data_IF_950155258983
#
_entry.id   IF_950155258983
#
_cell.length_a   1.000
_cell.length_b   1.000
_cell.length_c   1.000
_cell.angle_alpha   90.00
_cell.angle_beta   90.00
_cell.angle_gamma   90.00
#
_symmetry.space_group_name_H-M   'P 1'
#
loop_
_entity.id
_entity.type
_entity.pdbx_description
1 polymer ?
#
# COMPACT_ATOMS: atom_id res chain seq x y z
N UNK A 1 14.93 -41.72 -18.95
CA UNK A 1 14.78 -40.99 -18.69
C UNK A 1 13.98 -40.58 -17.88
N UNK A 2 13.69 -40.28 -17.54
CA UNK A 2 13.01 -39.60 -17.73
C UNK A 2 12.74 -39.05 -17.02
N UNK A 3 12.68 -38.77 -16.97
CA UNK A 3 12.75 -37.53 -16.44
C UNK A 3 11.66 -37.00 -16.06
N UNK A 4 12.03 -36.43 -16.59
CA UNK A 4 11.97 -35.79 -16.01
C UNK A 4 11.11 -34.99 -14.91
N UNK A 5 10.39 -35.29 -13.72
CA UNK A 5 9.21 -35.28 -13.41
C UNK A 5 9.57 -33.31 -12.85
N UNK A 6 10.63 -32.94 -13.61
CA UNK A 6 10.91 -31.44 -12.34
C UNK A 6 11.24 -31.02 -14.20
N UNK A 7 10.42 -29.91 -14.40
CA UNK A 7 10.96 -29.53 -15.60
C UNK A 7 11.66 -27.48 -15.56
N UNK A 8 12.74 -27.74 -16.07
CA UNK A 8 13.56 -26.26 -15.80
C UNK A 8 12.17 -24.62 -15.57
N UNK A 9 11.22 -25.02 -16.38
CA UNK A 9 10.13 -23.81 -15.95
C UNK A 9 9.33 -23.90 -14.82
N UNK A 10 9.39 -24.78 -14.30
CA UNK A 10 8.73 -25.03 -13.67
C UNK A 10 9.27 -25.02 -11.66
N UNK A 11 10.68 -25.13 -12.14
CA UNK A 11 11.63 -24.25 -10.87
C UNK A 11 11.81 -22.91 -11.27
N UNK A 12 11.47 -22.17 -12.60
CA UNK A 12 11.92 -21.25 -12.53
C UNK A 12 10.16 -20.39 -12.20
N UNK A 13 9.41 -21.06 -12.35
CA UNK A 13 8.04 -20.25 -11.88
C UNK A 13 8.05 -20.48 -10.38
N UNK A 14 8.43 -21.61 -9.72
CA UNK A 14 8.43 -21.55 -8.02
C UNK A 14 9.42 -20.40 -7.55
N UNK A 15 10.46 -20.19 -8.29
CA UNK A 15 11.16 -19.42 -7.96
C UNK A 15 11.09 -17.63 -8.16
N UNK A 16 10.07 -17.40 -9.11
CA UNK A 16 9.50 -16.42 -9.52
C UNK A 16 8.51 -16.35 -8.57
N UNK A 17 7.94 -17.22 -8.27
CA UNK A 17 6.48 -17.17 -7.27
C UNK A 17 7.19 -16.50 -5.69
N UNK A 18 8.38 -17.65 -5.49
CA UNK A 18 8.66 -16.55 -4.01
C UNK A 18 8.73 -15.39 -3.96
N UNK A 19 9.98 -15.16 -5.12
CA UNK A 19 10.56 -13.95 -5.11
C UNK A 19 9.49 -12.73 -5.26
N UNK A 20 8.35 -13.02 -5.88
CA UNK A 20 6.86 -12.00 -6.06
C UNK A 20 6.76 -12.28 -4.83
N UNK A 21 6.03 -13.15 -3.96
CA UNK A 21 5.39 -13.16 -2.97
C UNK A 21 6.72 -12.27 -1.41
N UNK A 22 8.17 -12.46 -2.02
CA UNK A 22 8.54 -11.81 -0.71
C UNK A 22 8.47 -10.84 -0.90
N UNK A 23 8.67 -9.95 -2.54
CA UNK A 23 8.33 -8.13 -3.19
C UNK A 23 6.64 -7.96 -2.15
N UNK A 24 5.84 -8.87 -2.71
CA UNK A 24 4.37 -8.24 -1.70
C UNK A 24 4.33 -8.12 -0.68
N UNK A 25 5.20 -9.40 -0.07
CA UNK A 25 5.10 -8.88 1.64
C UNK A 25 5.75 -7.87 1.88
N UNK A 26 7.21 -7.31 1.13
CA UNK A 26 7.83 -6.10 1.75
C UNK A 26 6.96 -5.03 1.74
N UNK A 27 6.17 -4.80 0.63
CA UNK A 27 5.20 -3.64 -0.06
C UNK A 27 3.94 -3.54 0.71
N UNK A 28 2.91 -4.82 1.36
CA UNK A 28 2.37 -4.48 2.13
C UNK A 28 2.92 -3.88 3.56
N UNK A 29 3.93 -4.49 3.92
CA UNK A 29 4.78 -3.59 5.51
C UNK A 29 4.76 -2.34 4.97
N UNK A 30 5.34 -1.78 3.87
CA UNK A 30 5.31 -0.77 3.68
C UNK A 30 4.14 0.25 4.18
N UNK A 31 3.23 -0.33 3.29
CA UNK A 31 1.93 0.45 2.93
C UNK A 31 1.01 0.43 4.49
N UNK A 32 1.24 -0.31 5.21
CA UNK A 32 1.29 -0.53 6.97
C UNK A 32 1.36 0.37 7.49
N UNK A 33 2.94 0.68 6.87
CA UNK A 33 3.68 1.74 8.22
C UNK A 33 3.06 2.96 7.71
N UNK A 34 2.77 3.47 6.11
CA UNK A 34 2.38 4.56 5.70
C UNK A 34 1.31 4.93 6.26
N UNK A 35 0.29 3.86 5.99
CA UNK A 35 -1.43 4.18 6.40
C UNK A 35 -1.34 4.52 7.87
N UNK A 36 -0.34 3.97 8.72
CA UNK A 36 -0.12 4.03 10.79
C UNK A 36 0.27 5.58 10.52
N UNK A 37 1.64 5.91 9.75
CA UNK A 37 2.04 7.54 9.48
C UNK A 37 0.93 8.31 9.37
N UNK A 38 0.09 8.23 8.82
CA UNK A 38 -0.75 9.46 8.14
C UNK A 38 -2.28 9.09 9.10
N UNK A 39 -2.54 8.12 9.69
CA UNK A 39 -3.25 7.99 10.77
C UNK A 39 -2.62 9.07 12.07
N UNK A 40 -1.47 8.62 12.30
CA UNK A 40 -1.09 9.18 13.64
C UNK A 40 -0.94 11.12 13.51
N UNK A 41 -0.63 11.47 11.58
CA UNK A 41 -0.51 12.73 11.13
C UNK A 41 -1.66 13.32 11.53
N UNK A 42 -2.65 12.80 11.07
CA UNK A 42 -4.48 13.05 11.11
C UNK A 42 -4.71 13.36 12.83
N UNK A 43 -4.50 12.66 13.38
CA UNK A 43 -4.99 12.87 14.70
C UNK A 43 -3.73 13.84 15.94
N UNK A 44 -2.97 14.45 15.02
CA UNK A 44 -1.79 15.38 15.23
C UNK A 44 -2.72 16.67 14.99
N UNK A 45 -2.21 17.83 15.56
CA UNK A 45 -2.70 19.19 15.38
C UNK A 45 -2.55 19.99 14.31
N UNK A 46 -1.81 19.46 13.20
CA UNK A 46 -1.00 20.13 12.31
C UNK A 46 -1.70 19.35 10.51
N UNK A 47 -2.77 20.27 10.32
CA UNK A 47 -3.14 20.18 9.25
C UNK A 47 -2.37 19.85 7.90
N UNK A 48 -1.10 20.50 8.30
CA UNK A 48 -0.35 20.25 6.48
C UNK A 48 0.21 19.55 7.07
N UNK A 49 0.81 18.94 8.05
CA UNK A 49 1.07 17.57 8.15
C UNK A 49 0.90 16.42 8.14
N UNK A 50 -0.06 16.15 8.19
CA UNK A 50 -1.55 15.22 7.87
C UNK A 50 -1.89 15.40 6.20
N UNK A 51 -1.84 16.91 5.93
CA UNK A 51 -2.21 16.62 4.34
C UNK A 51 -1.12 15.76 3.62
N UNK A 52 0.49 16.41 4.15
CA UNK A 52 1.50 15.46 3.32
C UNK A 52 1.34 14.14 3.83
N UNK A 53 1.25 13.69 4.97
CA UNK A 53 1.21 12.42 5.25
C UNK A 53 0.15 11.80 4.36
N UNK A 54 -0.94 11.95 4.09
CA UNK A 54 -1.97 11.47 3.53
C UNK A 54 -1.57 11.47 2.01
N UNK A 55 -1.27 12.38 1.27
CA UNK A 55 -0.69 12.05 0.15
C UNK A 55 0.79 10.99 -0.30
N UNK A 56 1.08 10.88 0.93
CA UNK A 56 2.57 9.88 0.71
C UNK A 56 2.01 8.64 0.50
N UNK A 57 1.05 8.80 1.92
CA UNK A 57 0.62 7.57 2.09
C UNK A 57 -0.44 7.04 0.97
N UNK A 58 -1.20 7.68 0.06
CA UNK A 58 -2.01 7.43 -1.16
C UNK A 58 -1.08 7.04 -2.31
N UNK A 59 0.16 7.79 -2.64
CA UNK A 59 1.36 7.40 -3.38
C UNK A 59 1.71 6.07 -2.98
N UNK A 60 1.62 5.75 -1.64
CA UNK A 60 2.39 4.08 -1.81
C UNK A 60 1.19 3.65 -1.96
N UNK A 61 0.26 3.37 -1.40
CA UNK A 61 -0.89 2.22 -1.69
C UNK A 61 -1.37 2.54 -3.14
N UNK A 62 -1.08 3.46 -4.34
CA UNK A 62 -1.42 3.77 -5.37
C UNK A 62 0.37 2.93 -6.58
N UNK A 63 1.17 3.15 -5.93
CA UNK A 63 2.32 1.87 -6.26
C UNK A 63 1.65 0.44 -5.87
N UNK A 64 1.99 0.37 -4.83
CA UNK A 64 1.15 -1.42 -4.78
C UNK A 64 0.63 -1.81 -5.49
N UNK A 65 -0.71 -0.72 -5.92
CA UNK A 65 -1.74 -1.80 -6.84
C UNK A 65 -0.91 -1.42 -8.34
N UNK A 66 -0.02 -0.91 -8.30
CA UNK A 66 0.66 -0.94 -9.66
C UNK A 66 1.43 -1.75 -10.16
N UNK A 67 1.92 -2.54 -8.89
CA UNK A 67 3.07 -3.64 -8.52
C UNK A 67 2.51 -4.75 -8.36
N UNK A 68 0.81 -4.83 -8.72
CA UNK A 68 0.08 -6.12 -8.09
C UNK A 68 -0.01 -6.99 -6.83
N UNK A 69 0.69 -5.80 -6.14
CA UNK A 69 0.56 -6.72 -4.02
C UNK A 69 -0.83 -6.16 -3.47
N UNK A 70 -1.42 -5.50 -4.20
CA UNK A 70 -2.67 -5.14 -3.71
C UNK A 70 -4.13 -4.84 -5.21
N UNK A 71 -4.99 -5.01 -4.76
CA UNK A 71 -6.15 -4.64 -5.53
C UNK A 71 -6.73 -3.37 -4.96
N UNK A 72 -6.98 -2.89 -6.44
CA UNK A 72 -7.49 -1.29 -6.35
C UNK A 72 -8.43 -1.08 -5.69
N UNK A 73 -9.50 -1.81 -5.71
CA UNK A 73 -10.72 -1.93 -4.93
C UNK A 73 -10.79 -1.76 -3.58
N UNK A 74 -9.09 -2.63 -2.64
CA UNK A 74 -8.62 -2.33 -1.18
C UNK A 74 -8.12 -0.97 -1.09
N UNK A 75 -7.42 -0.56 -2.09
CA UNK A 75 -6.80 0.75 -1.77
C UNK A 75 -7.73 2.08 -2.02
N UNK A 76 -8.75 1.64 -2.85
CA UNK A 76 -9.69 3.15 -2.97
C UNK A 76 -10.26 2.97 -1.78
N UNK A 77 -10.52 2.22 -0.77
CA UNK A 77 -11.59 2.23 0.37
C UNK A 77 -10.12 2.14 1.54
N UNK A 78 -9.37 2.34 1.64
CA UNK A 78 -7.95 2.57 2.17
C UNK A 78 -8.32 4.12 2.22
N UNK A 79 -7.90 4.54 1.23
CA UNK A 79 -7.75 6.25 0.74
C UNK A 79 -9.03 7.01 1.02
N UNK A 80 -10.56 6.22 1.29
CA UNK A 80 -11.48 6.78 1.35
C UNK A 80 -11.28 6.93 2.83
N UNK A 81 -11.00 5.92 3.38
CA UNK A 81 -11.09 5.81 5.09
C UNK A 81 -10.29 7.37 5.34
N UNK A 82 -8.75 7.14 4.87
CA UNK A 82 -8.16 8.28 5.51
C UNK A 82 -8.69 9.83 5.05
N UNK A 83 -9.20 10.00 4.05
CA UNK A 83 -9.34 11.41 3.73
C UNK A 83 -10.90 11.42 4.47
N UNK A 84 -11.60 10.60 4.73
CA UNK A 84 -13.09 10.70 5.56
C UNK A 84 -12.13 11.16 7.16
N UNK A 85 -11.29 10.53 7.38
CA UNK A 85 -10.69 10.85 8.85
C UNK A 85 -9.81 12.28 8.57
N UNK A 86 -9.25 12.34 7.88
CA UNK A 86 -9.02 13.83 7.49
C UNK A 86 -9.58 14.98 6.84
N UNK A 87 -10.98 14.83 6.81
CA UNK A 87 -11.98 15.74 6.70
C UNK A 87 -12.59 16.35 7.79
N UNK A 88 -13.06 15.12 8.68
CA UNK A 88 -13.38 14.92 10.19
C UNK A 88 -12.73 15.76 10.76
N UNK A 89 -11.21 15.80 11.29
CA UNK A 89 -10.87 16.52 11.71
C UNK A 89 -10.03 17.88 11.34
N UNK A 90 -9.73 18.00 10.03
CA UNK A 90 -8.63 19.01 9.45
C UNK A 90 -9.85 19.85 8.38
N UNK A 91 -11.25 19.33 8.16
CA UNK A 91 -11.62 19.64 7.30
C UNK A 91 -11.71 20.90 6.72
N UNK A 92 -12.14 21.64 7.47
CA UNK A 92 -11.93 23.35 7.13
C UNK A 92 -10.76 23.94 6.48
N UNK A 93 -9.56 23.26 7.17
CA UNK A 93 -8.82 23.60 6.93
C UNK A 93 -7.92 22.95 5.18
N UNK A 94 -8.95 21.90 4.99
CA UNK A 94 -8.72 20.98 3.89
C UNK A 94 -9.10 21.53 3.22
N UNK A 95 -9.95 22.28 2.94
CA UNK A 95 -10.66 23.12 1.65
C UNK A 95 -9.73 24.25 1.49
N UNK A 96 -9.22 24.67 2.02
CA UNK A 96 -8.49 26.08 1.91
C UNK A 96 -7.47 25.83 1.27
#
# INVERSE_FOLDING_TARGET
MPHIPVHPSAEKRHRQSLKRRDRNRAIKTRVHSAVKQAIKAIEGADANSAEQELRQATRVLSKAVGKGALHRNTVSRKVARLSRAFHRKHGAAAKS
#
